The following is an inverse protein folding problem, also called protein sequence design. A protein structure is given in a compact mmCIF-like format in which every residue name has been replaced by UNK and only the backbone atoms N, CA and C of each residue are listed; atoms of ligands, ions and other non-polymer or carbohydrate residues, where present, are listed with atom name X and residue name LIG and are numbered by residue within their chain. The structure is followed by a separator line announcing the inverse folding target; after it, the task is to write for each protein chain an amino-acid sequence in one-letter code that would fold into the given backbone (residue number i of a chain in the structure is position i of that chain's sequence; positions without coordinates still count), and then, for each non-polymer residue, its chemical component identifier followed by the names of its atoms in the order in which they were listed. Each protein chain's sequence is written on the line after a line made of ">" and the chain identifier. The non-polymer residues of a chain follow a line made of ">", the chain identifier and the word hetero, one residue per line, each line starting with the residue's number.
data_IF_045210506900
#
_entry.id   IF_045210506900
#
_cell.length_a   1.000
_cell.length_b   1.000
_cell.length_c   1.000
_cell.angle_alpha   90.00
_cell.angle_beta   90.00
_cell.angle_gamma   90.00
#
_symmetry.space_group_name_H-M   'P 1'
#
loop_
_entity.id
_entity.type
_entity.pdbx_description
1 polymer ?
#
# COMPACT_ATOMS: atom_id res chain seq x y z
N UNK A 1 10.15 21.53 29.18
CA UNK A 1 10.92 21.91 27.55
C UNK A 1 11.78 20.36 26.73
N UNK A 2 12.07 19.80 27.12
CA UNK A 2 12.30 18.57 26.66
C UNK A 2 11.26 18.06 26.06
N UNK A 3 10.36 17.36 27.03
CA UNK A 3 8.67 16.75 26.71
C UNK A 3 7.69 17.51 25.60
N UNK A 4 8.08 18.80 25.65
CA UNK A 4 7.89 20.00 24.70
C UNK A 4 8.14 19.95 23.54
N UNK A 5 9.43 19.87 23.05
CA UNK A 5 10.30 20.16 22.03
C UNK A 5 10.02 17.99 21.39
N UNK A 6 9.85 17.36 22.34
CA UNK A 6 9.87 15.90 22.01
C UNK A 6 8.52 15.56 20.95
N UNK A 7 7.31 16.42 22.15
CA UNK A 7 6.09 15.91 21.07
C UNK A 7 5.91 17.05 19.86
N UNK A 8 6.62 17.71 19.96
CA UNK A 8 6.92 18.61 19.06
C UNK A 8 6.90 18.44 17.30
N UNK A 9 8.54 17.33 18.25
CA UNK A 9 8.95 16.52 16.94
C UNK A 9 8.63 15.38 16.23
N UNK A 10 7.40 14.84 17.17
CA UNK A 10 6.36 13.93 17.10
C UNK A 10 5.71 13.97 15.90
N UNK A 11 4.72 15.04 16.15
CA UNK A 11 3.56 15.65 15.49
C UNK A 11 4.44 16.34 13.67
N UNK A 12 5.38 17.05 13.62
CA UNK A 12 6.04 17.52 12.74
C UNK A 12 6.68 16.16 11.89
N UNK A 13 6.88 14.69 12.48
CA UNK A 13 7.06 13.62 11.52
C UNK A 13 5.95 12.77 11.21
N UNK A 14 5.05 13.03 11.95
CA UNK A 14 3.37 12.19 11.59
C UNK A 14 3.06 13.34 10.40
N UNK A 15 3.20 14.30 10.72
CA UNK A 15 2.78 15.65 9.51
C UNK A 15 3.45 15.26 8.08
N UNK A 16 4.51 15.18 7.90
CA UNK A 16 5.67 14.81 6.91
C UNK A 16 5.02 13.59 6.55
N UNK A 17 4.91 12.50 7.24
CA UNK A 17 4.70 11.22 6.85
C UNK A 17 3.34 11.52 6.02
N UNK A 18 1.81 11.46 6.49
CA UNK A 18 0.85 11.77 6.07
C UNK A 18 0.91 12.57 4.56
N UNK A 19 1.18 13.76 4.89
CA UNK A 19 1.28 14.79 3.24
C UNK A 19 2.10 14.03 2.21
N UNK A 20 3.49 13.43 2.55
CA UNK A 20 4.01 12.57 1.67
C UNK A 20 2.90 11.44 1.14
N UNK A 21 2.69 10.81 1.74
CA UNK A 21 1.84 9.74 1.35
C UNK A 21 0.48 10.02 0.70
N UNK A 22 0.03 11.09 1.12
CA UNK A 22 -1.46 11.46 0.16
C UNK A 22 -0.46 11.72 -1.12
N UNK A 23 0.79 12.68 -1.04
CA UNK A 23 1.22 13.48 -2.14
C UNK A 23 1.97 12.57 -3.55
N UNK A 24 2.50 11.76 -3.13
CA UNK A 24 3.07 10.73 -3.38
C UNK A 24 2.11 9.04 -4.21
N UNK A 25 1.66 9.00 -2.77
CA UNK A 25 0.72 7.77 -2.81
C UNK A 25 -0.49 7.52 -4.20
N UNK A 26 -1.33 8.88 -4.01
CA UNK A 26 -2.33 9.17 -4.75
C UNK A 26 -2.18 8.96 -5.99
N UNK A 27 -1.06 9.97 -6.71
CA UNK A 27 -0.82 9.25 -8.42
C UNK A 27 -0.02 8.17 -8.66
N UNK A 28 0.71 7.29 -7.67
CA UNK A 28 1.36 6.14 -7.85
C UNK A 28 0.37 5.07 -8.24
N UNK A 29 -0.55 5.29 -7.26
CA UNK A 29 -1.94 3.53 -7.26
C UNK A 29 -2.66 4.22 -8.27
N UNK A 30 -2.96 5.55 -8.51
CA UNK A 30 -3.82 6.09 -9.65
C UNK A 30 -3.30 5.43 -11.13
N UNK A 31 -1.63 5.82 -10.79
CA UNK A 31 -1.07 4.76 -12.12
C UNK A 31 -1.47 3.77 -12.65
N UNK A 32 -0.98 2.78 -11.37
CA UNK A 32 -0.88 1.25 -11.09
C UNK A 32 -2.31 0.93 -11.51
N UNK A 33 -3.27 1.49 -10.81
CA UNK A 33 -4.46 0.88 -11.65
C UNK A 33 -5.33 1.29 -12.69
N UNK A 34 -4.64 2.23 -13.52
CA UNK A 34 -4.84 2.52 -15.15
C UNK A 34 -4.08 1.46 -15.46
N UNK A 35 -2.47 1.24 -15.47
CA UNK A 35 -2.15 -0.08 -16.21
C UNK A 35 -2.33 -1.30 -15.88
N UNK A 36 -2.94 -1.88 -14.50
CA UNK A 36 -3.35 -2.76 -15.00
C UNK A 36 -4.73 -2.76 -15.03
N UNK A 37 -5.93 -1.82 -15.05
CA UNK A 37 -7.24 -2.18 -15.61
C UNK A 37 -7.21 -2.41 -17.06
N UNK A 38 -6.07 -1.61 -17.30
CA UNK A 38 -5.82 -1.76 -19.13
C UNK A 38 -5.15 -3.31 -19.65
N UNK A 39 -4.07 -3.22 -18.48
CA UNK A 39 -3.93 -4.87 -18.63
C UNK A 39 -4.76 -5.99 -18.93
N UNK A 40 -5.69 -5.97 -17.97
CA UNK A 40 -6.97 -7.01 -17.63
C UNK A 40 -7.77 -6.59 -18.75
N UNK A 41 -8.05 -5.85 -19.38
CA UNK A 41 -8.67 -5.92 -21.03
C UNK A 41 -8.06 -6.15 -21.92
N UNK A 42 -6.70 -5.72 -22.10
CA UNK A 42 -6.09 -6.03 -23.38
C UNK A 42 -5.38 -7.87 -23.34
N UNK A 43 -5.29 -8.22 -22.11
CA UNK A 43 -5.08 -9.96 -22.04
C UNK A 43 -5.54 -10.52 -20.96
N UNK A 44 -6.69 -10.10 -20.49
CA UNK A 44 -7.40 -11.16 -19.26
C UNK A 44 -6.83 -10.30 -18.17
N UNK A 45 -7.60 -11.07 -17.04
CA UNK A 45 -7.94 -10.77 -15.79
C UNK A 45 -6.72 -12.17 -15.40
N UNK A 46 -5.81 -12.13 -15.05
CA UNK A 46 -5.07 -12.86 -14.58
C UNK A 46 -4.81 -12.96 -12.96
N UNK A 47 -4.61 -14.10 -12.11
CA UNK A 47 -4.55 -13.85 -10.57
C UNK A 47 -4.04 -12.68 -10.11
N UNK A 48 -2.32 -12.42 -10.23
CA UNK A 48 -1.66 -11.49 -9.73
C UNK A 48 -2.23 -9.89 -10.43
N UNK A 49 -2.93 -10.17 -11.45
CA UNK A 49 -3.88 -8.92 -11.54
C UNK A 49 -4.64 -8.11 -10.80
N UNK A 50 -5.94 -9.47 -10.61
CA UNK A 50 -6.26 -9.24 -9.57
C UNK A 50 -6.19 -9.02 -8.29
N UNK A 51 -4.92 -9.51 -7.77
CA UNK A 51 -4.57 -9.15 -6.64
C UNK A 51 -4.10 -7.78 -6.75
N UNK A 52 -3.04 -7.01 -7.41
CA UNK A 52 -2.48 -5.99 -7.58
C UNK A 52 -3.66 -4.70 -7.79
N UNK A 53 -5.04 -4.94 -8.63
CA UNK A 53 -5.99 -4.44 -8.50
C UNK A 53 -6.76 -3.62 -7.00
N UNK A 54 -7.04 -5.08 -6.01
CA UNK A 54 -7.55 -4.88 -4.89
C UNK A 54 -6.43 -4.07 -4.52
N UNK A 55 -5.36 -4.15 -4.03
CA UNK A 55 -4.13 -3.66 -3.13
C UNK A 55 -3.38 -2.31 -3.85
N UNK A 56 -4.22 -1.96 -4.85
CA UNK A 56 -4.44 -0.30 -5.51
C UNK A 56 -5.83 0.24 -4.63
N UNK A 57 -6.69 -0.61 -4.91
CA UNK A 57 -8.17 -0.06 -4.07
C UNK A 57 -8.28 0.21 -2.80
N UNK A 58 -7.17 -0.88 -1.58
CA UNK A 58 -6.97 -0.81 -0.53
C UNK A 58 -6.14 0.79 -0.12
N UNK A 59 -5.10 1.00 -0.82
CA UNK A 59 -4.07 1.98 -0.35
C UNK A 59 -4.94 3.46 -1.35
N UNK A 60 -5.69 3.29 -1.76
CA UNK A 60 -6.57 4.74 -3.03
C UNK A 60 -7.48 4.76 -1.26
N UNK A 61 -7.96 4.15 -0.75
CA UNK A 61 -9.13 4.27 0.18
C UNK A 61 -8.50 4.73 1.75
N UNK A 62 -6.94 4.16 1.65
CA UNK A 62 -5.74 4.48 3.03
C UNK A 62 -5.73 6.11 2.55
N UNK A 63 -5.01 6.81 1.26
CA UNK A 63 -4.73 7.53 1.04
C UNK A 63 -5.80 9.04 1.11
N UNK A 64 -6.79 8.27 0.39
CA UNK A 64 -8.31 9.04 0.58
C UNK A 64 -8.33 9.75 2.23
N UNK A 65 -8.00 8.87 3.27
CA UNK A 65 -8.38 9.53 4.66
C UNK A 65 -6.88 10.31 4.86
N UNK A 66 -5.72 10.25 3.99
CA UNK A 66 -4.92 11.22 4.90
C UNK A 66 -4.24 12.63 4.98
N UNK A 67 -5.18 13.05 4.06
CA UNK A 67 -5.28 14.76 4.71
C UNK A 67 -6.63 14.76 5.53
N UNK A 68 -7.00 13.85 6.36
CA UNK A 68 -7.86 14.14 7.12
C UNK A 68 -7.40 14.02 8.43
N UNK A 69 -6.05 13.21 8.89
CA UNK A 69 -5.53 12.76 9.20
C UNK A 69 -4.46 13.77 9.72
N UNK A 70 -3.61 14.03 9.23
CA UNK A 70 -3.06 15.21 8.88
C UNK A 70 -3.46 16.53 9.09
N UNK A 71 -4.90 16.99 9.16
CA UNK A 71 -5.44 17.88 9.38
C UNK A 71 -5.79 17.71 11.42
N UNK A 72 -6.60 16.59 11.19
CA UNK A 72 -6.61 16.12 13.03
C UNK A 72 -5.03 16.55 13.64
N UNK A 73 -3.96 16.17 13.31
CA UNK A 73 -2.68 16.04 13.87
C UNK A 73 -1.71 17.78 13.96
N UNK A 74 -2.46 18.33 13.03
CA UNK A 74 -2.22 20.00 13.03
C UNK A 74 -3.53 20.84 13.97
N UNK A 75 -4.29 20.37 14.53
CA UNK A 75 -5.32 20.74 14.75
C UNK A 75 -5.50 20.00 16.54
N UNK A 76 -4.72 19.35 16.77
CA UNK A 76 -4.60 18.58 18.27
C UNK A 76 -5.66 18.35 18.96
N UNK A 77 -6.66 18.12 18.34
CA UNK A 77 -8.02 17.59 18.59
C UNK A 77 -8.70 17.00 17.64
N UNK A 78 -9.51 16.01 17.86
CA UNK A 78 -10.50 15.58 16.93
C UNK A 78 -12.16 15.63 17.22
N UNK A 79 -11.74 16.54 16.33
CA UNK A 79 -13.08 17.59 16.12
C UNK A 79 -14.28 17.11 15.46
N UNK A 80 -14.11 15.80 14.66
CA UNK A 80 -14.56 14.89 13.95
C UNK A 80 -16.05 14.23 14.81
N UNK A 81 -16.95 13.31 13.91
CA UNK A 81 -18.30 12.89 14.77
C UNK A 81 -17.60 11.45 15.48
N UNK A 82 -17.67 11.15 16.58
CA UNK A 82 -17.28 9.77 17.21
C UNK A 82 -17.14 8.91 15.79
N UNK A 83 -18.19 8.40 15.36
CA UNK A 83 -18.38 7.62 14.19
C UNK A 83 -17.38 7.70 12.91
N UNK A 84 -16.81 8.78 12.46
CA UNK A 84 -15.43 8.71 11.55
C UNK A 84 -14.30 8.30 12.13
N UNK A 85 -14.18 8.27 13.62
CA UNK A 85 -12.79 7.61 13.91
C UNK A 85 -12.84 6.32 14.11
N UNK A 86 -13.90 6.02 14.31
CA UNK A 86 -14.45 4.59 13.96
C UNK A 86 -13.67 3.93 12.28
N UNK A 87 -14.83 4.55 11.67
CA UNK A 87 -14.88 4.58 9.91
C UNK A 87 -13.12 4.89 9.45
N UNK A 88 -12.94 5.79 9.86
CA UNK A 88 -10.83 6.20 9.63
C UNK A 88 -10.36 4.71 10.23
N UNK A 89 -10.34 4.35 11.34
CA UNK A 89 -9.69 2.88 11.80
C UNK A 89 -9.63 1.66 10.94
N UNK A 90 -11.05 1.88 10.72
CA UNK A 90 -11.47 0.58 10.26
C UNK A 90 -10.48 0.52 8.67
N UNK A 91 -11.16 1.51 7.70
CA UNK A 91 -9.98 1.67 6.91
C UNK A 91 -8.66 1.59 7.14
N UNK A 92 -8.02 1.95 7.91
CA UNK A 92 -6.75 2.11 8.15
C UNK A 92 -5.91 1.28 7.98
N UNK A 93 -6.64 0.13 9.00
CA UNK A 93 -6.67 -1.72 9.45
C UNK A 93 -6.51 -2.38 8.21
N UNK A 94 -8.08 -2.16 7.58
CA UNK A 94 -8.40 -2.87 6.59
C UNK A 94 -7.39 -2.98 5.55
N UNK A 95 -6.98 -1.30 5.01
CA UNK A 95 -5.54 -1.41 4.51
C UNK A 95 -4.13 -2.12 4.71
N UNK A 96 -3.93 -2.00 5.55
CA UNK A 96 -2.73 -2.44 6.54
C UNK A 96 -2.73 -4.39 6.09
N UNK A 97 -3.80 -4.53 6.58
CA UNK A 97 -3.66 -6.10 6.82
C UNK A 97 -4.29 -6.73 5.56
N UNK A 98 -4.74 -6.32 4.27
CA UNK A 98 -5.17 -6.19 3.47
C UNK A 98 -4.29 -6.38 2.38
N UNK A 99 -3.67 -5.40 2.72
CA UNK A 99 -2.08 -5.62 1.68
C UNK A 99 -1.66 -6.16 2.13
N UNK A 100 -0.96 -6.67 3.33
CA UNK A 100 -0.18 -7.87 3.85
C UNK A 100 -0.75 -9.14 2.82
N UNK A 101 -2.05 -9.19 3.09
CA UNK A 101 -2.48 -10.95 2.36
C UNK A 101 -2.55 -10.40 0.91
N UNK A 102 -2.73 -9.66 0.36
CA UNK A 102 -2.91 -9.42 -1.33
C UNK A 102 -1.30 -9.23 -1.88
N UNK A 103 -0.35 -8.98 -0.61
CA UNK A 103 1.65 -8.94 -1.57
C UNK A 103 1.77 -10.60 -1.52
N UNK A 104 1.24 -11.02 -0.20
CA UNK A 104 1.35 -12.49 -0.01
C UNK A 104 0.64 -13.30 -1.14
N UNK A 105 -0.41 -13.24 -1.52
CA UNK A 105 -1.22 -13.67 -2.52
C UNK A 105 -0.52 -13.69 -4.18
N UNK A 106 0.19 -12.30 -4.06
CA UNK A 106 0.74 -11.88 -5.39
C UNK A 106 2.77 -13.04 -4.92
N UNK A 107 3.25 -12.79 -4.34
CA UNK A 107 4.22 -13.81 -3.94
C UNK A 107 3.87 -15.35 -4.27
N UNK A 108 2.81 -15.18 -3.68
CA UNK A 108 2.73 -16.93 -3.97
C UNK A 108 2.06 -17.13 -5.59
N UNK A 109 1.29 -16.76 -5.91
CA UNK A 109 1.09 -16.99 -7.33
C UNK A 109 2.49 -16.25 -8.44
N UNK A 110 3.24 -15.68 -7.90
CA UNK A 110 4.75 -15.64 -8.55
C UNK A 110 5.10 -17.07 -8.40
N UNK A 111 5.26 -17.49 -7.32
CA UNK A 111 6.26 -18.46 -6.96
C UNK A 111 5.67 -19.66 -7.73
N UNK A 112 4.35 -20.02 -7.87
CA UNK A 112 3.32 -20.57 -8.73
C UNK A 112 3.63 -20.95 -10.31
N UNK A 113 3.88 -19.70 -10.69
CA UNK A 113 3.97 -19.45 -11.67
C UNK A 113 5.31 -19.82 -12.12
N UNK A 114 7.01 -19.68 -11.18
CA UNK A 114 7.73 -20.37 -11.73
C UNK A 114 7.88 -21.70 -11.89
N UNK A 115 7.69 -22.13 -10.48
CA UNK A 115 8.00 -23.53 -9.77
C UNK A 115 6.89 -24.52 -10.26
N UNK A 116 6.03 -24.18 -10.85
CA UNK A 116 4.57 -25.36 -11.03
C UNK A 116 3.96 -24.79 -12.16
N UNK A 117 4.12 -24.36 -13.14
CA UNK A 117 3.37 -24.07 -14.35
C UNK A 117 1.96 -24.23 -14.91
N UNK A 118 1.80 -25.42 -14.76
CA UNK A 118 0.73 -26.59 -15.07
C UNK A 118 -0.39 -26.23 -13.91
N UNK A 119 -0.19 -26.10 -12.62
CA UNK A 119 -0.67 -25.96 -11.60
C UNK A 119 -1.50 -24.52 -11.45
N UNK A 120 -0.29 -23.43 -12.01
CA UNK A 120 -0.64 -21.80 -12.56
C UNK A 120 -1.49 -21.64 -13.60
N UNK A 121 -1.81 -22.63 -14.55
CA UNK A 121 -2.49 -22.81 -15.47
C UNK A 121 -3.71 -23.03 -14.86
N UNK A 122 -4.14 -23.65 -13.89
CA UNK A 122 -5.60 -24.13 -13.49
C UNK A 122 -5.65 -22.54 -12.82
N UNK A 123 -4.66 -22.17 -11.90
CA UNK A 123 -4.73 -21.40 -10.74
C UNK A 123 -5.05 -19.92 -11.57
N UNK A 124 -4.96 -19.67 -12.69
CA UNK A 124 -4.83 -18.57 -13.60
C UNK A 124 -6.93 -18.12 -13.71
N UNK A 125 -7.33 -19.21 -13.46
CA UNK A 125 -9.05 -18.87 -13.67
C UNK A 125 -9.59 -17.28 -12.82
N UNK A 126 -9.76 -16.60 -13.56
CA UNK A 126 -9.97 -15.19 -12.92
C UNK A 126 -11.06 -15.66 -11.71
N UNK A 127 -12.20 -16.59 -11.87
CA UNK A 127 -13.18 -17.16 -10.63
C UNK A 127 -12.56 -17.04 -9.70
N UNK A 128 -11.36 -17.71 -9.67
CA UNK A 128 -10.24 -18.81 -8.65
C UNK A 128 -9.93 -17.10 -7.89
N UNK A 129 -9.25 -16.18 -8.52
CA UNK A 129 -9.02 -15.58 -7.75
C UNK A 129 -9.86 -14.10 -7.59
N UNK A 130 -10.99 -13.89 -7.95
CA UNK A 130 -12.00 -12.97 -7.18
C UNK A 130 -12.20 -13.72 -5.93
N UNK A 131 -12.43 -14.99 -6.10
CA UNK A 131 -13.01 -16.00 -4.80
C UNK A 131 -12.10 -15.93 -3.95
N UNK A 132 -10.44 -16.07 -4.30
CA UNK A 132 -9.47 -15.73 -3.13
C UNK A 132 -9.67 -13.93 -2.85
N UNK A 133 -9.55 -13.48 -3.37
CA UNK A 133 -9.89 -11.50 -2.92
C UNK A 133 -10.84 -11.66 -1.92
N UNK A 134 -12.30 -11.71 -2.38
CA UNK A 134 -13.64 -12.36 -1.10
C UNK A 134 -12.93 -12.73 -0.58
N UNK A 135 -12.50 -14.39 -0.18
CA UNK A 135 -12.03 -14.72 1.21
C UNK A 135 -10.96 -13.80 1.52
N UNK A 136 -9.99 -13.33 1.24
CA UNK A 136 -8.98 -12.82 1.92
C UNK A 136 -9.76 -11.16 2.66
N UNK A 137 -10.47 -10.24 1.76
CA UNK A 137 -11.38 -9.36 2.50
C UNK A 137 -11.80 -9.43 3.39
N UNK A 138 -12.72 -11.20 3.51
CA UNK A 138 -13.71 -11.60 4.83
C UNK A 138 -12.77 -11.67 5.60
N UNK A 139 -11.61 -12.31 5.73
CA UNK A 139 -10.85 -12.56 6.94
C UNK A 139 -10.56 -11.50 7.73
N UNK A 140 -9.74 -10.15 6.96
CA UNK A 140 -10.17 -8.93 7.30
C UNK A 140 -10.90 -8.25 8.48
N UNK A 141 -12.49 -8.23 7.36
CA UNK A 141 -13.22 -7.66 8.01
C UNK A 141 -13.49 -8.48 9.05
N UNK A 142 -13.62 -9.85 9.57
CA UNK A 142 -13.93 -10.91 10.35
C UNK A 142 -13.51 -10.25 11.36
N UNK A 143 -12.23 -10.48 11.29
CA UNK A 143 -11.00 -9.25 12.42
C UNK A 143 -11.05 -8.40 13.27
N UNK A 144 -12.04 -7.41 12.11
CA UNK A 144 -11.50 -6.38 12.39
C UNK A 144 -13.20 -5.74 13.36
N UNK A 145 -14.11 -6.67 12.45
CA UNK A 145 -15.49 -6.24 12.65
C UNK A 145 -15.47 -6.85 14.69
N UNK A 146 -14.66 -7.73 14.89
CA UNK A 146 -14.69 -8.65 16.13
C UNK A 146 -13.79 -7.91 17.12
N UNK A 147 -12.63 -6.60 16.55
CA UNK A 147 -11.91 -5.86 17.15
C UNK A 147 -13.25 -4.72 17.63
N UNK A 148 -13.78 -4.43 16.75
CA UNK A 148 -14.53 -3.26 17.38
C UNK A 148 -15.82 -3.27 18.30
N UNK A 149 -16.27 -4.23 18.58
CA UNK A 149 -16.92 -5.07 19.16
C UNK A 149 -16.75 -5.45 20.32
N UNK A 150 -15.51 -5.92 20.42
CA UNK A 150 -14.61 -6.17 21.67
C UNK A 150 -13.94 -4.92 22.71
N UNK A 151 -13.73 -4.19 21.60
CA UNK A 151 -13.32 -2.99 22.02
C UNK A 151 -14.56 -1.99 22.94
N UNK A 152 -15.83 -2.72 22.36
CA UNK A 152 -17.02 -2.09 23.63
C UNK A 152 -17.95 -0.81 22.42
N UNK A 153 -17.76 -0.63 21.75
CA UNK A 153 -18.57 -0.12 20.68
C UNK A 153 -19.33 1.31 20.77
N UNK A 154 -18.50 3.04 20.18
CA UNK A 154 -18.56 4.22 20.92
C UNK A 154 -17.76 5.19 21.80
N UNK A 155 -16.98 4.37 23.07
CA UNK A 155 -15.87 4.52 23.63
C UNK A 155 -14.47 5.51 22.91
N UNK A 156 -14.64 5.13 21.66
CA UNK A 156 -13.14 5.58 20.95
C UNK A 156 -12.67 6.82 20.64
N UNK A 157 -13.38 7.68 21.34
CA UNK A 157 -13.01 8.91 21.91
C UNK A 157 -12.41 9.22 23.01
N UNK A 158 -11.67 9.34 23.68
CA UNK A 158 -11.49 9.47 24.89
C UNK A 158 -10.76 10.89 25.31
N UNK A 159 -11.60 11.64 26.29
CA UNK A 159 -11.45 12.66 26.59
C UNK A 159 -9.79 12.86 27.48
N UNK A 160 -9.10 13.32 27.21
CA UNK A 160 -7.99 14.21 28.05
C UNK A 160 -8.02 15.47 28.67
N UNK A 161 -8.61 16.30 29.22
CA UNK A 161 -9.05 16.91 29.64
C UNK A 161 -9.86 18.16 29.02
N UNK A 162 -9.42 18.70 27.77
CA UNK A 162 -10.18 19.63 26.91
C UNK A 162 -10.29 18.96 25.55
N UNK A 163 -8.93 17.64 25.31
CA UNK A 163 -8.29 17.21 24.07
C UNK A 163 -9.58 16.13 23.26
N UNK A 164 -9.65 15.63 22.59
CA UNK A 164 -10.22 14.50 22.18
C UNK A 164 -9.77 13.76 21.15
N UNK A 165 -9.34 12.29 22.05
CA UNK A 165 -8.28 11.91 20.87
C UNK A 165 -8.73 10.74 20.34
N UNK A 166 -8.86 9.94 19.44
CA UNK A 166 -9.07 8.31 18.97
C UNK A 166 -8.08 7.99 19.01
N UNK A 167 -8.84 6.55 19.27
CA UNK A 167 -7.92 5.10 19.92
C UNK A 167 -6.80 5.23 20.38
N UNK A 168 -6.72 6.08 21.89
CA UNK A 168 -5.60 6.20 22.25
C UNK A 168 -5.65 5.61 23.74
N UNK A 169 -6.64 5.63 24.42
CA UNK A 169 -6.79 5.19 26.06
C UNK A 169 -7.72 4.04 25.56
N UNK A 170 -7.44 2.98 26.52
CA UNK A 170 -8.29 1.74 26.96
C UNK A 170 -8.20 1.29 28.42
N UNK A 171 -9.12 1.09 28.81
CA UNK A 171 -9.35 0.82 30.28
C UNK A 171 -8.91 -0.61 30.62
N UNK A 172 -8.49 -0.83 32.29
CA UNK A 172 -7.72 -2.12 32.17
C UNK A 172 -8.83 -3.56 31.90
N UNK A 173 -9.96 -3.35 31.96
CA UNK A 173 -10.67 -4.46 31.54
C UNK A 173 -11.08 -4.52 29.78
N UNK A 174 -10.70 -3.36 28.95
CA UNK A 174 -10.74 -3.37 27.80
C UNK A 174 -9.70 -4.12 27.04
N UNK A 175 -8.45 -3.39 27.76
CA UNK A 175 -7.25 -3.96 27.31
C UNK A 175 -6.72 -5.62 27.42
N UNK A 176 -7.54 -6.26 28.38
CA UNK A 176 -7.43 -7.59 28.92
C UNK A 176 -8.28 -8.58 27.47
N UNK A 177 -8.94 -7.97 27.19
CA UNK A 177 -9.79 -8.13 26.10
C UNK A 177 -8.93 -8.00 24.24
N UNK A 178 -8.08 -6.55 23.90
CA UNK A 178 -7.73 -5.85 23.13
C UNK A 178 -6.25 -6.46 22.94
N UNK A 179 -5.36 -6.79 24.14
CA UNK A 179 -4.06 -6.86 23.48
C UNK A 179 -3.97 -8.86 22.74
N UNK A 180 -5.19 -9.88 23.48
CA UNK A 180 -4.68 -11.27 22.93
C UNK A 180 -5.67 -10.96 21.43
N UNK A 181 -6.35 -10.12 21.88
CA UNK A 181 -7.21 -10.15 19.91
C UNK A 181 -5.80 -8.75 18.83
N UNK A 182 -5.27 -8.48 19.28
CA UNK A 182 -4.21 -7.66 18.71
C UNK A 182 -2.84 -8.54 18.69
N UNK A 183 -2.47 -9.77 19.57
CA UNK A 183 -1.51 -10.48 19.10
C UNK A 183 -2.24 -11.28 18.27
N UNK A 184 -3.70 -12.23 18.26
CA UNK A 184 -3.92 -13.00 17.64
C UNK A 184 -4.21 -12.28 16.05
N UNK A 185 -3.94 -10.79 15.71
CA UNK A 185 -4.11 -10.69 14.73
C UNK A 185 -2.67 -10.17 14.02
N UNK A 186 -1.78 -10.25 14.80
CA UNK A 186 -0.36 -10.00 14.44
C UNK A 186 0.50 -10.92 14.13
N UNK A 187 -0.46 -12.58 14.82
CA UNK A 187 0.27 -13.47 14.20
C UNK A 187 -0.57 -14.28 12.86
N UNK A 188 -2.01 -14.22 12.65
CA UNK A 188 -2.59 -14.61 11.60
C UNK A 188 -2.36 -13.84 11.08
N UNK A 189 -2.91 -12.23 10.57
CA UNK A 189 -2.43 -11.40 9.64
C UNK A 189 -0.97 -11.11 9.09
N UNK A 190 0.23 -11.04 9.75
CA UNK A 190 1.40 -10.54 9.20
C UNK A 190 2.12 -11.93 9.91
N UNK A 191 2.39 -12.16 10.31
CA UNK A 191 3.47 -13.85 10.93
C UNK A 191 3.15 -14.76 10.01
N UNK A 192 2.11 -15.00 10.23
CA UNK A 192 1.78 -16.20 8.73
C UNK A 192 1.91 -15.65 7.58
N UNK A 193 1.57 -14.61 7.15
CA UNK A 193 2.04 -14.17 5.45
C UNK A 193 3.30 -13.72 5.71
N UNK A 194 3.72 -13.67 6.72
CA UNK A 194 5.53 -12.82 6.22
C UNK A 194 6.49 -14.62 6.08
N UNK A 195 6.04 -15.78 7.11
CA UNK A 195 5.98 -16.83 6.88
C UNK A 195 6.03 -17.28 5.30
N UNK A 196 5.29 -17.26 5.20
CA UNK A 196 4.96 -17.66 3.57
C UNK A 196 5.39 -16.67 2.28
N UNK A 197 5.31 -15.69 2.61
CA UNK A 197 6.22 -14.77 1.50
C UNK A 197 7.71 -14.94 1.40
N UNK A 198 8.20 -15.09 2.44
CA UNK A 198 9.36 -15.38 2.70
C UNK A 198 10.38 -16.60 2.27
N UNK A 199 9.81 -17.83 2.71
CA UNK A 199 9.49 -18.92 2.10
C UNK A 199 9.23 -19.08 0.87
N UNK A 200 8.06 -18.43 -0.16
CA UNK A 200 8.05 -18.62 -1.48
C UNK A 200 9.10 -17.38 -2.08
N UNK A 201 9.77 -16.30 -1.44
CA UNK A 201 10.90 -15.46 -2.07
C UNK A 201 12.28 -16.26 -2.20
N UNK A 202 12.25 -16.82 -0.72
CA UNK A 202 13.68 -17.88 -0.79
C UNK A 202 13.66 -19.05 -1.96
N UNK A 203 12.53 -19.92 -2.00
CA UNK A 203 12.19 -20.62 -3.48
C UNK A 203 12.39 -19.90 -4.67
N UNK A 204 12.02 -19.14 -4.75
CA UNK A 204 11.76 -18.58 -6.04
C UNK A 204 13.27 -18.03 -6.24
N UNK A 205 13.72 -17.00 -5.09
CA UNK A 205 15.45 -16.86 -5.35
C UNK A 205 16.33 -18.17 -5.63
N UNK A 206 15.97 -19.33 -5.31
CA UNK A 206 17.23 -20.62 -5.54
C UNK A 206 16.82 -20.89 -7.40
N UNK A 207 15.18 -20.82 -7.41
CA UNK A 207 14.32 -21.75 -8.60
C UNK A 207 15.03 -20.54 -10.04
N UNK A 208 15.65 -19.37 -9.83
CA UNK A 208 15.67 -18.43 -10.48
C UNK A 208 17.29 -18.55 -10.88
N UNK A 209 17.84 -18.55 -9.30
CA UNK A 209 19.46 -18.62 -9.67
C UNK A 209 19.81 -20.05 -10.60
N UNK A 210 19.65 -20.71 -10.56
CA UNK A 210 19.56 -22.80 -11.38
C UNK A 210 19.08 -22.46 -12.69
N UNK A 211 18.64 -21.02 -12.76
CA UNK A 211 17.46 -21.33 -14.49
C UNK A 211 18.42 -21.20 -15.37
N UNK A 212 18.18 -21.28 -16.99
CA UNK A 212 19.03 -20.75 -17.92
C UNK A 212 18.16 -19.51 -18.66
N UNK A 213 17.60 -18.75 -17.18
CA UNK A 213 17.32 -17.09 -17.43
C UNK A 213 18.15 -16.08 -18.06
N UNK A 214 17.71 -15.23 -18.79
CA UNK A 214 18.74 -14.26 -19.33
C UNK A 214 19.08 -13.08 -17.90
N UNK A 215 20.69 -12.87 -17.58
CA UNK A 215 20.99 -12.08 -16.43
C UNK A 215 20.12 -11.11 -16.10
N UNK A 216 19.71 -10.52 -16.88
CA UNK A 216 18.60 -9.36 -17.09
C UNK A 216 17.29 -9.63 -16.57
N UNK A 217 16.69 -11.14 -17.04
CA UNK A 217 15.48 -11.32 -16.15
C UNK A 217 16.03 -11.63 -14.92
N UNK A 218 17.11 -12.80 -14.52
CA UNK A 218 17.06 -13.34 -13.14
C UNK A 218 17.16 -12.09 -12.59
N UNK A 219 18.03 -10.80 -12.84
CA UNK A 219 18.10 -9.64 -12.08
C UNK A 219 16.70 -9.09 -11.36
N UNK A 220 15.58 -8.72 -12.52
CA UNK A 220 14.67 -8.33 -12.31
C UNK A 220 13.50 -9.28 -11.80
N UNK A 221 13.45 -10.38 -11.36
CA UNK A 221 12.59 -11.80 -10.71
C UNK A 221 13.38 -11.11 -8.92
N UNK A 222 14.61 -11.40 -8.92
CA UNK A 222 15.51 -11.43 -7.96
C UNK A 222 15.22 -9.99 -7.13
N UNK A 223 15.08 -8.90 -7.70
CA UNK A 223 15.15 -7.66 -7.43
C UNK A 223 13.61 -7.25 -6.57
N UNK A 224 12.29 -8.08 -7.73
CA UNK A 224 11.38 -7.46 -7.27
C UNK A 224 11.02 -8.47 -6.09
N UNK A 225 11.71 -9.76 -6.13
CA UNK A 225 11.02 -10.94 -4.93
C UNK A 225 11.64 -10.18 -3.66
N UNK A 226 12.99 -9.82 -3.83
CA UNK A 226 13.54 -9.35 -2.15
C UNK A 226 12.94 -7.96 -1.92
N UNK A 227 12.79 -7.19 -2.78
CA UNK A 227 12.07 -5.65 -2.76
C UNK A 227 10.99 -6.07 -1.95
N UNK A 228 9.51 -7.16 -2.82
CA UNK A 228 8.73 -7.25 -1.60
C UNK A 228 8.94 -7.57 -0.59
N UNK A 229 9.51 -8.49 -0.15
CA UNK A 229 9.67 -8.90 1.31
C UNK A 229 10.37 -7.52 1.90
N UNK A 230 10.92 -6.91 1.63
CA UNK A 230 11.93 -6.03 1.88
C UNK A 230 10.41 -4.59 2.50
N UNK A 231 10.16 -4.21 1.64
CA UNK A 231 8.47 -3.56 1.69
C UNK A 231 7.65 -4.07 3.16
N UNK A 232 7.34 -5.62 3.31
CA UNK A 232 6.73 -6.00 3.69
C UNK A 232 7.39 -6.37 5.34
N UNK A 233 8.35 -6.54 5.25
CA UNK A 233 9.40 -6.26 6.69
C UNK A 233 9.17 -4.82 7.13
N UNK A 234 9.98 -4.09 6.73
CA UNK A 234 10.22 -2.75 6.65
C UNK A 234 8.78 -1.96 6.97
N UNK A 235 7.66 -2.29 6.15
CA UNK A 235 6.46 -1.23 6.72
C UNK A 235 5.87 -1.63 7.66
N UNK A 236 4.99 -3.33 7.91
CA UNK A 236 4.20 -3.77 8.48
C UNK A 236 4.94 -4.69 9.94
N UNK A 237 6.14 -4.96 9.96
CA UNK A 237 6.93 -5.53 11.03
C UNK A 237 6.82 -4.29 12.23
N UNK A 238 7.58 -3.06 12.69
CA UNK A 238 7.26 -2.69 13.34
C UNK A 238 6.01 -2.16 14.09
N UNK A 239 4.84 -1.98 13.38
CA UNK A 239 3.20 -2.09 13.77
C UNK A 239 3.11 -3.00 14.37
N UNK A 240 3.46 -4.52 13.75
CA UNK A 240 2.74 -5.65 14.37
C UNK A 240 3.91 -6.13 15.63
N UNK A 241 5.12 -5.55 15.73
CA UNK A 241 5.98 -5.69 16.75
C UNK A 241 5.33 -5.17 17.98
N UNK A 242 4.85 -3.76 17.64
CA UNK A 242 4.05 -2.99 19.06
C UNK A 242 3.24 -3.74 19.59
N UNK A 243 2.27 -4.91 18.90
CA UNK A 243 1.26 -5.52 19.35
C UNK A 243 1.71 -7.01 20.01
N UNK A 244 3.13 -7.64 19.82
CA UNK A 244 3.64 -8.52 20.34
C UNK A 244 4.24 -7.99 21.74
N UNK A 245 4.78 -7.23 22.06
CA UNK A 245 5.29 -6.33 23.16
C UNK A 245 4.23 -5.90 23.84
N UNK A 246 3.30 -5.26 23.61
CA UNK A 246 2.13 -4.90 24.53
C UNK A 246 1.57 -6.13 25.05
N UNK A 247 1.59 -7.07 23.94
CA UNK A 247 0.21 -8.03 25.00
C UNK A 247 1.64 -8.62 25.85
N UNK A 248 2.75 -8.52 25.73
CA UNK A 248 4.12 -9.25 26.44
C UNK A 248 4.19 -7.97 27.79
N UNK A 249 3.78 -6.98 27.61
CA UNK A 249 4.21 -6.02 28.54
C UNK A 249 2.40 -5.75 29.88
N UNK A 250 1.90 -6.37 28.82
CA UNK A 250 -0.17 -6.11 29.64
C UNK A 250 -0.19 -4.81 29.27
N UNK A 251 0.40 -3.91 28.52
CA UNK A 251 0.35 -2.27 28.41
C UNK A 251 0.10 -2.08 26.83
N UNK A 252 -0.34 -0.67 27.08
CA UNK A 252 -0.65 -0.22 25.32
C UNK A 252 0.59 0.75 25.25
N UNK A 253 1.26 0.37 24.03
CA UNK A 253 2.47 1.18 24.13
C UNK A 253 2.64 2.44 22.96
N UNK A 254 3.19 3.52 24.15
CA UNK A 254 3.06 4.28 23.04
C UNK A 254 3.72 4.71 21.81
N UNK A 255 4.45 3.92 21.48
CA UNK A 255 5.72 3.74 20.08
C UNK A 255 4.72 3.56 18.88
N UNK A 256 3.47 2.60 19.44
CA UNK A 256 2.54 2.32 18.48
C UNK A 256 2.14 2.96 17.23
N UNK A 257 1.88 4.29 17.46
CA UNK A 257 1.03 5.55 17.05
C UNK A 257 2.58 5.22 15.74
N UNK A 258 3.68 5.79 15.96
CA UNK A 258 5.06 5.82 15.25
C UNK A 258 5.25 4.93 14.09
N UNK A 259 5.26 3.21 15.22
CA UNK A 259 5.37 2.32 14.33
C UNK A 259 4.33 1.91 13.10
N UNK A 260 2.67 2.22 13.47
CA UNK A 260 1.76 2.85 12.24
C UNK A 260 2.19 3.50 10.94
N UNK A 261 3.23 4.59 11.49
CA UNK A 261 3.94 5.51 10.10
C UNK A 261 4.66 4.44 9.09
N UNK A 262 5.08 3.47 9.62
CA UNK A 262 6.21 2.80 8.73
C UNK A 262 5.12 2.26 7.76
N UNK A 263 3.60 1.81 8.07
CA UNK A 263 2.86 0.75 7.22
C UNK A 263 2.50 2.08 6.07
N UNK A 264 2.75 3.25 6.54
CA UNK A 264 2.03 4.25 4.80
C UNK A 264 3.17 4.62 4.70
N UNK A 265 4.34 3.94 4.27
CA UNK A 265 5.18 3.69 3.29
C UNK A 265 5.33 2.56 1.89
N UNK A 266 4.45 1.96 2.67
CA UNK A 266 3.98 1.02 1.74
C UNK A 266 2.98 1.38 0.21
N UNK A 267 2.37 2.62 0.44
CA UNK A 267 1.64 3.17 -0.27
C UNK A 267 2.38 3.77 -1.47
N UNK A 268 3.48 4.00 -1.54
CA UNK A 268 4.40 4.73 -2.18
C UNK A 268 5.34 3.60 -2.93
N UNK A 269 5.49 2.51 -1.99
CA UNK A 269 6.89 1.39 -2.75
C UNK A 269 6.02 0.22 -3.57
N UNK A 270 4.69 -0.04 -2.96
CA UNK A 270 4.03 -1.04 -4.17
C UNK A 270 3.76 -0.51 -4.97
N UNK A 271 3.51 0.43 -5.52
CA UNK A 271 3.36 0.75 -6.77
C UNK A 271 4.70 0.90 -7.74
N UNK A 272 5.65 0.66 -6.76
CA UNK A 272 7.20 0.64 -7.66
C UNK A 272 7.54 -0.51 -7.97
N UNK A 273 7.16 -1.47 -7.07
CA UNK A 273 7.35 -2.75 -7.29
C UNK A 273 6.14 -3.59 -8.11
N UNK A 274 4.87 -3.05 -8.22
CA UNK A 274 4.06 -3.72 -9.37
C UNK A 274 4.58 -2.93 -10.67
N UNK A 275 4.93 -1.71 -11.05
CA UNK A 275 5.21 -1.40 -12.37
C UNK A 275 6.70 -2.11 -12.71
N UNK A 276 7.73 -2.35 -11.64
CA UNK A 276 8.11 -3.52 -11.97
C UNK A 276 7.86 -4.65 -12.62
N UNK A 277 6.80 -5.53 -11.59
CA UNK A 277 6.22 -6.60 -12.26
C UNK A 277 5.57 -6.82 -13.62
N UNK A 278 5.36 -5.33 -13.84
CA UNK A 278 4.25 -5.46 -15.63
C UNK A 278 5.29 -5.27 -16.59
N UNK A 279 5.02 -6.19 -17.01
CA UNK A 279 6.30 -6.03 -18.67
C UNK A 279 5.88 -4.39 -19.66
N UNK A 280 4.74 -4.13 -19.58
CA UNK A 280 4.50 -2.74 -20.12
C UNK A 280 5.57 -1.85 -19.71
N UNK A 281 6.27 -1.53 -18.65
CA UNK A 281 7.22 -0.98 -18.13
C UNK A 281 8.74 -1.18 -18.26
N UNK A 282 8.95 -1.12 -19.24
CA UNK A 282 10.92 -1.80 -19.61
C UNK A 282 11.20 -0.29 -19.42
N UNK A 283 12.81 -0.31 -18.62
CA UNK A 283 14.00 -0.06 -18.34
C UNK A 283 14.29 1.21 -18.72
N UNK A 284 13.72 1.32 -20.26
CA UNK A 284 13.63 2.53 -20.98
C UNK A 284 12.74 3.59 -20.62
N UNK A 285 11.71 2.92 -20.23
CA UNK A 285 10.41 4.33 -20.28
C UNK A 285 10.60 5.05 -18.63
N UNK A 286 11.27 4.58 -17.72
CA UNK A 286 11.67 5.52 -16.95
C UNK A 286 12.63 6.37 -16.77
N UNK A 287 13.87 5.96 -17.29
CA UNK A 287 15.05 6.94 -18.24
C UNK A 287 14.38 7.72 -18.82
N UNK A 288 13.29 7.72 -19.96
CA UNK A 288 12.63 8.67 -20.54
C UNK A 288 12.11 9.59 -20.18
N UNK A 289 11.36 9.35 -18.46
CA UNK A 289 10.50 9.99 -18.25
C UNK A 289 11.34 10.84 -16.93
N UNK A 290 12.14 10.26 -16.07
CA UNK A 290 13.34 10.87 -15.46
C UNK A 290 13.86 12.18 -16.42
N UNK A 291 13.86 12.01 -17.30
CA UNK A 291 14.74 13.27 -18.59
C UNK A 291 13.80 13.68 -19.33
N UNK A 292 12.39 13.34 -18.98
CA UNK A 292 11.25 14.50 -19.15
C UNK A 292 11.42 13.99 -21.29
N UNK A 293 11.42 13.31 -21.44
CA UNK A 293 11.68 12.87 -22.99
C UNK A 293 10.71 11.85 -23.35
N UNK A 294 9.77 11.54 -22.47
CA UNK A 294 8.61 10.43 -22.71
C UNK A 294 8.48 10.07 -24.30
N UNK A 295 8.90 9.02 -24.83
CA UNK A 295 8.49 8.74 -26.01
C UNK A 295 6.85 8.17 -26.10
N UNK A 296 6.44 8.47 -27.69
CA UNK A 296 5.28 7.92 -28.18
C UNK A 296 4.79 6.32 -27.70
N UNK A 297 6.21 5.63 -28.15
CA UNK A 297 6.34 3.94 -27.46
C UNK A 297 6.07 3.93 -26.18
N UNK A 298 6.59 4.83 -25.65
CA UNK A 298 6.66 5.11 -23.41
C UNK A 298 5.28 5.28 -23.44
N UNK A 299 4.76 5.52 -23.87
CA UNK A 299 3.20 5.92 -23.44
C UNK A 299 2.41 5.33 -24.13
N UNK A 300 2.65 4.67 -25.36
CA UNK A 300 2.12 3.43 -26.05
C UNK A 300 2.09 2.33 -25.16
N UNK A 301 3.69 2.09 -24.13
CA UNK A 301 3.62 1.29 -23.10
C UNK A 301 2.90 1.41 -22.23
N UNK A 302 2.13 2.24 -21.81
CA UNK A 302 1.36 2.77 -20.88
C UNK A 302 -0.32 2.93 -21.03
N UNK A 303 -0.20 2.70 -22.36
CA UNK A 303 -1.43 1.99 -22.86
C UNK A 303 -2.26 4.13 -23.26
N UNK A 304 -1.62 5.02 -23.17
CA UNK A 304 -1.81 6.86 -22.84
C UNK A 304 -2.07 6.71 -24.60
N UNK A 305 -3.45 6.87 -24.78
CA UNK A 305 -4.12 7.12 -26.37
C UNK A 305 -3.33 8.08 -26.83
N UNK A 306 -2.73 8.04 -27.92
CA UNK A 306 -2.08 8.93 -28.76
C UNK A 306 -2.65 10.15 -29.19
N UNK A 307 -4.09 9.70 -28.96
CA UNK A 307 -5.09 11.00 -29.36
C UNK A 307 -5.16 12.06 -28.83
N UNK A 308 -5.22 11.89 -26.76
CA UNK A 308 -5.06 12.77 -25.75
C UNK A 308 -3.21 13.96 -26.15
N UNK A 309 -2.26 12.59 -26.38
CA UNK A 309 -1.09 13.30 -26.64
C UNK A 309 -1.35 14.62 -27.72
N UNK A 310 -1.58 14.20 -28.98
CA UNK A 310 -1.75 14.99 -30.27
C UNK A 310 -2.62 16.16 -29.86
N UNK A 311 -3.88 16.22 -28.58
CA UNK A 311 -4.64 17.26 -28.48
C UNK A 311 -3.34 18.35 -27.61
N UNK A 312 -2.43 17.46 -26.50
CA UNK A 312 -1.70 18.40 -25.86
C UNK A 312 -0.42 18.81 -26.54
N UNK A 313 0.10 17.90 -27.46
CA UNK A 313 0.94 18.31 -28.06
C UNK A 313 0.47 20.08 -29.09
N UNK A 314 -0.86 19.77 -29.85
CA UNK A 314 -1.19 20.57 -31.00
C UNK A 314 -1.60 21.76 -30.11
N UNK A 315 -2.02 21.71 -28.02
CA UNK A 315 -2.03 22.86 -27.66
C UNK A 315 -0.22 23.32 -26.99
N UNK A 316 0.32 22.54 -27.10
CA UNK A 316 1.67 23.38 -26.93
C UNK A 316 2.47 23.75 -28.01
N UNK A 317 2.50 23.27 -29.01
CA UNK A 317 2.81 24.05 -30.26
C UNK A 317 1.83 25.27 -30.94
N UNK A 318 0.46 25.46 -30.74
CA UNK A 318 -0.02 26.33 -30.43
C UNK A 318 0.14 27.84 -29.57
N UNK A 319 0.50 27.00 -28.39
CA UNK A 319 1.13 28.29 -27.29
C UNK A 319 2.43 28.68 -27.99
N UNK A 320 3.41 27.68 -28.41
CA UNK A 320 4.81 28.21 -29.11
C UNK A 320 4.60 29.13 -29.94
N UNK A 321 3.61 28.77 -31.08
CA UNK A 321 2.79 29.94 -32.25
C UNK A 321 2.39 31.30 -31.79
N UNK A 322 1.65 31.23 -30.69
CA UNK A 322 1.36 32.76 -30.02
C UNK A 322 2.49 33.31 -29.24
N UNK A 323 3.56 32.70 -28.46
CA UNK A 323 4.64 33.15 -28.45
C UNK A 323 5.56 33.79 -29.41
N UNK A 324 5.70 32.88 -30.31
CA UNK A 324 6.39 33.94 -31.93
C UNK A 324 5.78 35.12 -32.61
N UNK A 325 4.47 34.46 -32.71
CA UNK A 325 4.16 35.82 -32.92
C UNK A 325 3.61 36.83 -32.46
N UNK A 326 3.84 37.44 -31.09
CA UNK A 326 4.02 38.30 -29.53
C UNK A 326 5.67 38.86 -30.06
N UNK A 327 6.47 38.07 -30.55
CA UNK A 327 7.81 38.37 -30.30
C UNK A 327 8.21 39.45 -31.61
N UNK A 328 7.02 39.50 -32.40
CA UNK A 328 7.67 40.47 -33.15
C UNK A 328 9.36 40.14 -34.51
N UNK A 329 8.75 40.64 -35.56
CA UNK A 329 10.19 40.32 -36.77
C UNK A 329 11.53 41.62 -35.67
N UNK A 330 12.33 41.00 -35.46
CA UNK A 330 13.52 41.87 -34.95
C UNK A 330 13.75 41.67 -36.53
#
# INVERSE_FOLDING_TARGET
>A
MAETEDMQLKDCIALFVYTFTFLLGLPANLLVLFVYVRKASKHGATPNVVYALNLCLANLVLVAWMPIKAMETLLQDWKLPAPICLIYSFFLFSSVYGSCLFITAVTVGRYLSIAFPIIYKRYRRARLSCFISVALWAVVLIHLSFALVAEGGANFVSVKGDISVCYDHFNASQLAVLLPLRLEMAIVLFIVPLIVTSFCTLRCVTLVWHSNLRPIGKKRVLTVALTTLAVFVVCYAPYNASHIVGFALKENIDWRTYAMLTSSCNVFLEPVVMLMLSPAVSRESWEECADGKASSATLKGFGIDVTVLKVLQMSRDHQHYLRRARQGPR
#
